data_IF_598239029519
#
_entry.id   IF_598239029519
#
_cell.length_a   1.000
_cell.length_b   1.000
_cell.length_c   1.000
_cell.angle_alpha   90.00
_cell.angle_beta   90.00
_cell.angle_gamma   90.00
#
_symmetry.space_group_name_H-M   'P 1'
#
loop_
_entity.id
_entity.type
_entity.pdbx_description
1 polymer ?
2 polymer ?
3 branched ?
4 non-polymer ?
5 water ?
#
# COMPACT_ATOMS: atom_id res chain seq x y z
N UNK A 3 -16.46 -10.93 0.24
CA UNK A 3 -15.20 -10.26 -0.08
C UNK A 3 -14.87 -10.42 -1.56
N UNK A 4 -14.10 -9.49 -2.12
CA UNK A 4 -13.69 -9.57 -3.52
C UNK A 4 -12.21 -9.93 -3.64
N UNK A 5 -11.94 -10.90 -4.50
CA UNK A 5 -10.60 -11.44 -4.71
C UNK A 5 -10.13 -11.16 -6.13
N UNK A 6 -8.94 -10.60 -6.25
CA UNK A 6 -8.33 -10.32 -7.54
C UNK A 6 -6.96 -10.96 -7.54
N UNK A 7 -6.46 -11.37 -8.71
CA UNK A 7 -5.05 -11.80 -8.77
C UNK A 7 -4.12 -10.62 -8.49
N UNK A 8 -2.93 -10.89 -7.92
CA UNK A 8 -2.00 -9.79 -7.61
C UNK A 8 -1.45 -9.10 -8.84
N UNK A 9 -1.35 -9.82 -9.94
CA UNK A 9 -0.66 -9.32 -11.11
C UNK A 9 -1.24 -9.85 -12.43
N UNK A 10 -1.17 -8.99 -13.44
CA UNK A 10 -1.51 -9.35 -14.81
C UNK A 10 -0.54 -8.59 -15.70
N UNK A 11 -0.23 -9.12 -16.89
CA UNK A 11 0.70 -8.47 -17.78
C UNK A 11 0.49 -8.88 -19.23
N UNK A 12 0.82 -7.97 -20.11
CA UNK A 12 0.76 -8.20 -21.54
C UNK A 12 1.60 -7.16 -22.24
N UNK A 13 1.89 -7.41 -23.52
CA UNK A 13 2.73 -6.50 -24.28
C UNK A 13 1.87 -5.43 -24.93
N UNK A 14 2.46 -4.29 -25.28
CA UNK A 14 1.68 -3.25 -25.94
C UNK A 14 0.97 -3.80 -27.16
N UNK A 15 -0.31 -3.48 -27.30
CA UNK A 15 -1.10 -3.91 -28.43
C UNK A 15 -1.93 -5.17 -28.18
N UNK A 16 -1.61 -5.91 -27.13
CA UNK A 16 -2.32 -7.15 -26.84
C UNK A 16 -3.55 -6.87 -26.00
N UNK A 17 -4.36 -7.90 -25.84
CA UNK A 17 -5.56 -7.83 -25.01
C UNK A 17 -5.30 -8.58 -23.74
N UNK A 18 -5.78 -8.05 -22.63
CA UNK A 18 -5.65 -8.71 -21.34
C UNK A 18 -6.97 -8.62 -20.58
N UNK A 19 -7.26 -9.63 -19.77
CA UNK A 19 -8.47 -9.62 -18.96
C UNK A 19 -8.08 -9.90 -17.52
N UNK A 20 -8.58 -9.12 -16.59
CA UNK A 20 -8.38 -9.40 -15.17
C UNK A 20 -9.69 -9.67 -14.48
N UNK A 21 -9.67 -10.63 -13.57
CA UNK A 21 -10.87 -11.13 -12.94
C UNK A 21 -11.03 -10.62 -11.51
N UNK A 22 -12.26 -10.64 -11.03
CA UNK A 22 -12.59 -10.27 -9.68
C UNK A 22 -13.64 -11.29 -9.22
N UNK A 23 -13.33 -12.11 -8.23
CA UNK A 23 -14.32 -13.11 -7.76
C UNK A 23 -14.98 -12.70 -6.45
N UNK A 24 -16.23 -13.12 -6.26
CA UNK A 24 -16.95 -12.78 -5.06
C UNK A 24 -18.03 -11.74 -5.30
N UNK A 25 -18.17 -11.36 -6.56
CA UNK A 25 -19.23 -10.46 -6.98
C UNK A 25 -20.55 -11.22 -6.96
N UNK A 26 -21.63 -10.50 -7.21
CA UNK A 26 -22.97 -11.09 -7.25
C UNK A 26 -23.89 -10.27 -8.16
N UNK A 27 -24.21 -9.07 -7.70
CA UNK A 27 -25.14 -8.20 -8.41
C UNK A 27 -24.49 -7.41 -9.56
N UNK A 28 -25.26 -6.53 -10.19
CA UNK A 28 -24.75 -5.77 -11.32
C UNK A 28 -24.13 -4.44 -10.91
N UNK A 29 -23.89 -4.27 -9.62
CA UNK A 29 -23.30 -3.04 -9.11
C UNK A 29 -21.80 -3.24 -8.99
N UNK A 30 -21.21 -3.73 -10.07
CA UNK A 30 -19.77 -3.93 -10.18
C UNK A 30 -19.11 -2.76 -10.89
N UNK A 31 -17.99 -2.31 -10.36
CA UNK A 31 -17.23 -1.20 -10.92
C UNK A 31 -15.74 -1.50 -10.89
N UNK A 32 -14.99 -0.77 -11.71
CA UNK A 32 -13.54 -0.94 -11.84
C UNK A 32 -12.87 0.42 -11.82
N UNK A 33 -11.75 0.51 -11.09
CA UNK A 33 -10.98 1.72 -10.95
C UNK A 33 -9.55 1.47 -11.37
N UNK A 34 -8.96 2.49 -11.99
CA UNK A 34 -7.55 2.52 -12.39
C UNK A 34 -6.79 3.49 -11.47
N UNK A 35 -5.60 3.12 -11.01
CA UNK A 35 -4.85 4.01 -10.15
C UNK A 35 -3.36 3.94 -10.49
N UNK A 36 -2.80 5.13 -10.65
CA UNK A 36 -1.37 5.28 -10.86
C UNK A 36 -0.69 5.59 -9.52
N UNK A 37 0.62 5.35 -9.42
CA UNK A 37 1.29 5.63 -8.14
C UNK A 37 1.15 7.09 -7.71
N UNK A 38 0.80 7.27 -6.44
CA UNK A 38 0.67 8.60 -5.86
C UNK A 38 -0.48 9.43 -6.41
N UNK A 39 -1.46 8.78 -7.05
CA UNK A 39 -2.61 9.49 -7.58
C UNK A 39 -3.90 8.83 -7.19
N UNK A 40 -4.97 9.59 -7.26
CA UNK A 40 -6.29 9.08 -6.91
C UNK A 40 -6.74 8.10 -7.95
N UNK A 41 -7.54 7.10 -7.54
CA UNK A 41 -8.17 6.23 -8.52
C UNK A 41 -9.08 7.00 -9.46
N UNK A 42 -9.37 6.37 -10.56
CA UNK A 42 -10.28 6.87 -11.58
C UNK A 42 -11.25 5.76 -11.98
N UNK A 43 -12.55 6.07 -12.00
CA UNK A 43 -13.51 5.11 -12.49
C UNK A 43 -13.35 4.84 -13.99
N UNK A 44 -13.20 3.57 -14.36
CA UNK A 44 -13.11 3.21 -15.76
C UNK A 44 -14.30 2.40 -16.28
N UNK A 45 -14.97 1.68 -15.39
CA UNK A 45 -16.17 0.90 -15.73
C UNK A 45 -17.12 0.94 -14.55
N UNK A 46 -18.41 1.14 -14.79
CA UNK A 46 -19.39 1.04 -13.71
C UNK A 46 -20.58 0.21 -14.18
N UNK A 47 -21.35 -0.29 -13.24
CA UNK A 47 -22.51 -1.14 -13.58
C UNK A 47 -22.13 -2.23 -14.57
N UNK A 48 -21.07 -2.96 -14.23
CA UNK A 48 -20.58 -4.10 -15.00
C UNK A 48 -19.87 -3.73 -16.31
N UNK A 49 -20.50 -2.90 -17.12
CA UNK A 49 -19.98 -2.66 -18.47
C UNK A 49 -20.15 -1.27 -19.02
N UNK A 50 -20.48 -0.31 -18.17
CA UNK A 50 -20.66 1.05 -18.64
C UNK A 50 -19.37 1.84 -18.50
N UNK A 51 -19.05 2.65 -19.50
CA UNK A 51 -17.85 3.49 -19.47
C UNK A 51 -18.20 4.95 -19.21
N UNK A 52 -17.51 5.60 -18.26
CA UNK A 52 -17.69 7.04 -18.10
C UNK A 52 -17.21 7.79 -19.31
N UNK A 53 -17.75 8.97 -19.55
CA UNK A 53 -17.28 9.78 -20.65
C UNK A 53 -15.77 9.99 -20.52
N UNK A 54 -15.05 9.85 -21.62
CA UNK A 54 -13.63 10.11 -21.60
C UNK A 54 -12.80 8.85 -21.47
N UNK A 55 -13.43 7.74 -21.11
CA UNK A 55 -12.75 6.46 -20.97
C UNK A 55 -12.76 5.73 -22.31
N UNK A 56 -11.58 5.37 -22.81
CA UNK A 56 -11.45 4.66 -24.10
C UNK A 56 -12.26 3.37 -24.18
N UNK A 57 -12.86 3.13 -25.35
CA UNK A 57 -13.60 1.90 -25.64
C UNK A 57 -12.73 0.64 -25.61
N UNK A 58 -11.42 0.83 -25.47
CA UNK A 58 -10.48 -0.28 -25.25
C UNK A 58 -10.77 -1.00 -23.92
N UNK A 59 -11.41 -0.29 -22.99
CA UNK A 59 -11.79 -0.85 -21.69
C UNK A 59 -13.21 -1.34 -21.77
N UNK A 60 -13.42 -2.61 -21.45
CA UNK A 60 -14.77 -3.16 -21.35
C UNK A 60 -14.92 -4.07 -20.13
N UNK A 61 -16.16 -4.29 -19.73
CA UNK A 61 -16.43 -5.12 -18.57
C UNK A 61 -17.45 -6.19 -18.88
N UNK A 62 -17.35 -7.29 -18.17
CA UNK A 62 -18.32 -8.38 -18.27
C UNK A 62 -18.46 -9.02 -16.89
N UNK A 63 -19.43 -9.90 -16.74
CA UNK A 63 -19.53 -10.64 -15.51
C UNK A 63 -20.30 -11.92 -15.76
N UNK A 64 -20.01 -12.93 -14.96
CA UNK A 64 -20.82 -14.13 -14.94
C UNK A 64 -20.89 -14.63 -13.52
N UNK A 65 -22.11 -14.69 -12.99
CA UNK A 65 -22.36 -15.27 -11.69
C UNK A 65 -21.65 -14.61 -10.53
N UNK A 66 -20.46 -15.12 -10.18
CA UNK A 66 -19.71 -14.67 -9.03
C UNK A 66 -18.35 -14.12 -9.48
N UNK A 67 -18.26 -13.81 -10.77
CA UNK A 67 -17.00 -13.31 -11.35
C UNK A 67 -17.24 -12.12 -12.27
N UNK A 68 -16.44 -11.07 -12.11
CA UNK A 68 -16.52 -9.94 -13.00
C UNK A 68 -15.15 -9.82 -13.67
N UNK A 69 -15.13 -9.30 -14.88
CA UNK A 69 -13.88 -9.22 -15.64
C UNK A 69 -13.75 -7.88 -16.34
N UNK A 70 -12.53 -7.32 -16.27
CA UNK A 70 -12.17 -6.12 -17.00
C UNK A 70 -11.24 -6.55 -18.11
N UNK A 71 -11.58 -6.18 -19.33
CA UNK A 71 -10.73 -6.42 -20.47
C UNK A 71 -10.15 -5.11 -20.99
N UNK A 72 -8.84 -5.11 -21.21
CA UNK A 72 -8.19 -3.97 -21.83
C UNK A 72 -7.63 -4.45 -23.15
N UNK A 73 -8.19 -3.95 -24.23
CA UNK A 73 -7.72 -4.31 -25.56
C UNK A 73 -6.68 -3.27 -25.96
N UNK A 74 -5.81 -3.64 -26.88
CA UNK A 74 -4.80 -2.71 -27.34
C UNK A 74 -4.04 -2.03 -26.23
N UNK A 75 -3.37 -2.83 -25.40
CA UNK A 75 -2.65 -2.29 -24.25
C UNK A 75 -1.70 -1.21 -24.68
N UNK A 76 -1.70 -0.13 -23.90
CA UNK A 76 -0.78 0.98 -24.05
C UNK A 76 -0.01 1.13 -22.75
N UNK A 77 1.21 1.64 -22.85
CA UNK A 77 2.09 1.78 -21.70
C UNK A 77 1.43 2.45 -20.52
N UNK A 78 0.66 3.50 -20.77
CA UNK A 78 0.06 4.24 -19.67
C UNK A 78 -1.26 3.61 -19.16
N UNK A 79 -1.58 2.40 -19.63
CA UNK A 79 -2.59 1.56 -18.96
C UNK A 79 -2.01 0.85 -17.74
N UNK A 80 -0.69 0.85 -17.62
CA UNK A 80 -0.01 0.24 -16.49
C UNK A 80 -0.40 0.95 -15.21
N UNK A 81 -0.76 0.17 -14.20
CA UNK A 81 -1.22 0.69 -12.92
C UNK A 81 -1.93 -0.39 -12.15
N UNK A 82 -2.62 -0.01 -11.08
CA UNK A 82 -3.30 -0.97 -10.24
C UNK A 82 -4.81 -0.78 -10.47
N UNK A 83 -5.49 -1.89 -10.64
CA UNK A 83 -6.91 -1.87 -10.94
C UNK A 83 -7.65 -2.53 -9.80
N UNK A 84 -8.67 -1.84 -9.33
CA UNK A 84 -9.51 -2.34 -8.22
C UNK A 84 -10.90 -2.60 -8.72
N UNK A 85 -11.42 -3.77 -8.39
CA UNK A 85 -12.85 -3.99 -8.59
C UNK A 85 -13.59 -3.62 -7.31
N UNK A 86 -14.88 -3.44 -7.45
CA UNK A 86 -15.69 -2.97 -6.36
C UNK A 86 -17.09 -3.42 -6.60
N UNK A 87 -17.84 -3.59 -5.50
CA UNK A 87 -19.23 -3.90 -5.61
C UNK A 87 -20.02 -3.39 -4.40
N UNK A 88 -21.33 -3.25 -4.61
CA UNK A 88 -22.26 -3.06 -3.53
C UNK A 88 -22.55 -4.46 -2.97
N UNK A 89 -22.55 -4.60 -1.65
CA UNK A 89 -22.85 -5.88 -0.99
C UNK A 89 -23.76 -5.62 0.20
N UNK A 90 -24.40 -6.67 0.70
CA UNK A 90 -25.39 -6.49 1.76
C UNK A 90 -26.48 -5.56 1.26
N UNK A 91 -27.02 -4.76 2.17
CA UNK A 91 -28.06 -3.81 1.78
C UNK A 91 -27.50 -2.61 1.00
N UNK A 92 -26.40 -2.03 1.47
CA UNK A 92 -25.91 -0.78 0.90
C UNK A 92 -24.43 -0.54 1.17
N UNK A 93 -23.67 -1.62 1.31
CA UNK A 93 -22.24 -1.49 1.64
C UNK A 93 -21.46 -1.52 0.33
N UNK A 94 -20.32 -0.88 0.34
CA UNK A 94 -19.39 -0.96 -0.78
C UNK A 94 -18.14 -1.65 -0.29
N UNK A 95 -17.63 -2.57 -1.11
CA UNK A 95 -16.37 -3.23 -0.82
C UNK A 95 -15.49 -3.16 -2.06
N UNK A 96 -14.20 -3.39 -1.83
CA UNK A 96 -13.21 -3.36 -2.89
C UNK A 96 -12.40 -4.65 -2.90
N UNK A 97 -11.98 -5.04 -4.09
CA UNK A 97 -10.96 -6.06 -4.23
C UNK A 97 -9.60 -5.53 -3.82
N UNK A 98 -8.63 -6.42 -3.71
CA UNK A 98 -7.32 -6.08 -3.19
C UNK A 98 -6.40 -5.44 -4.23
N UNK A 99 -6.89 -5.35 -5.47
CA UNK A 99 -6.14 -4.72 -6.55
C UNK A 99 -5.30 -5.71 -7.35
N UNK A 100 -5.23 -5.47 -8.65
CA UNK A 100 -4.28 -6.17 -9.54
C UNK A 100 -3.33 -5.18 -10.17
N UNK A 101 -2.03 -5.42 -10.04
CA UNK A 101 -1.08 -4.60 -10.79
C UNK A 101 -1.02 -5.09 -12.22
N UNK A 102 -1.40 -4.24 -13.15
CA UNK A 102 -1.32 -4.55 -14.57
C UNK A 102 -0.01 -3.96 -15.08
N UNK A 103 0.89 -4.84 -15.53
CA UNK A 103 2.14 -4.38 -16.11
C UNK A 103 2.07 -4.50 -17.63
N UNK A 104 2.45 -3.43 -18.31
CA UNK A 104 2.57 -3.47 -19.76
C UNK A 104 4.05 -3.73 -20.06
N UNK A 105 4.31 -4.91 -20.58
CA UNK A 105 5.66 -5.46 -20.64
C UNK A 105 6.60 -4.63 -21.51
N UNK A 106 7.69 -4.22 -20.90
CA UNK A 106 8.69 -3.37 -21.53
C UNK A 106 10.11 -3.87 -21.40
N UNK A 107 10.29 -4.99 -20.71
CA UNK A 107 11.61 -5.57 -20.52
C UNK A 107 11.44 -7.03 -20.19
N UNK A 108 12.53 -7.80 -20.26
CA UNK A 108 12.45 -9.24 -19.97
C UNK A 108 11.91 -9.54 -18.57
N UNK A 109 11.07 -10.57 -18.47
CA UNK A 109 10.73 -11.08 -17.15
C UNK A 109 11.96 -11.59 -16.41
N UNK A 110 11.98 -11.34 -15.10
CA UNK A 110 13.10 -11.73 -14.27
C UNK A 110 12.59 -12.14 -12.90
N UNK A 111 12.94 -13.34 -12.47
CA UNK A 111 12.56 -13.82 -11.16
C UNK A 111 13.38 -13.13 -10.06
N UNK A 112 12.75 -12.95 -8.89
CA UNK A 112 13.44 -12.30 -7.77
C UNK A 112 14.58 -13.08 -7.17
N UNK A 113 15.61 -12.33 -6.79
CA UNK A 113 16.62 -12.79 -5.86
C UNK A 113 16.14 -12.39 -4.47
N UNK A 114 16.28 -13.30 -3.53
CA UNK A 114 15.80 -13.07 -2.17
C UNK A 114 16.93 -13.28 -1.19
N UNK A 115 17.14 -12.30 -0.30
CA UNK A 115 18.12 -12.40 0.75
C UNK A 115 17.40 -12.19 2.06
N UNK A 116 17.57 -13.12 2.98
CA UNK A 116 16.88 -13.06 4.25
C UNK A 116 17.91 -12.92 5.36
N UNK A 117 17.86 -11.76 6.00
CA UNK A 117 18.74 -11.45 7.13
C UNK A 117 18.06 -11.83 8.44
N UNK A 118 18.75 -12.64 9.26
CA UNK A 118 18.26 -12.83 10.61
C UNK A 118 18.44 -11.57 11.45
N UNK A 119 17.75 -11.50 12.61
CA UNK A 119 18.00 -10.39 13.53
C UNK A 119 19.50 -10.28 13.82
N UNK A 120 20.05 -9.08 13.76
CA UNK A 120 21.45 -8.85 14.14
C UNK A 120 21.65 -9.04 15.65
N UNK A 121 22.87 -9.44 16.03
CA UNK A 121 23.20 -9.54 17.44
C UNK A 121 22.94 -8.22 18.15
N UNK A 122 23.26 -7.11 17.48
CA UNK A 122 23.08 -5.78 18.04
C UNK A 122 21.62 -5.44 18.26
N UNK A 123 20.75 -5.81 17.32
CA UNK A 123 19.31 -5.59 17.55
C UNK A 123 18.80 -6.48 18.69
N UNK A 124 19.24 -7.74 18.71
CA UNK A 124 18.81 -8.67 19.75
C UNK A 124 19.24 -8.12 21.11
N UNK A 125 20.43 -7.54 21.16
CA UNK A 125 20.92 -6.93 22.39
C UNK A 125 20.09 -5.72 22.81
N UNK A 126 19.41 -5.12 21.83
CA UNK A 126 18.50 -4.01 22.10
C UNK A 126 17.08 -4.51 22.38
N UNK A 127 16.97 -5.83 22.55
CA UNK A 127 15.72 -6.50 22.93
C UNK A 127 14.64 -6.43 21.86
N UNK A 128 15.08 -6.38 20.61
CA UNK A 128 14.16 -6.41 19.48
C UNK A 128 14.67 -7.46 18.49
N UNK A 129 13.81 -7.86 17.57
CA UNK A 129 14.23 -8.82 16.55
C UNK A 129 13.46 -8.52 15.29
N UNK A 130 14.16 -8.28 14.20
CA UNK A 130 13.49 -8.03 12.93
C UNK A 130 14.16 -8.92 11.91
N UNK A 131 13.37 -9.78 11.27
CA UNK A 131 13.83 -10.52 10.10
C UNK A 131 13.60 -9.62 8.91
N UNK A 132 14.63 -9.48 8.08
CA UNK A 132 14.55 -8.58 6.93
C UNK A 132 14.70 -9.42 5.66
N UNK A 133 13.62 -9.45 4.89
CA UNK A 133 13.60 -10.15 3.61
C UNK A 133 13.70 -9.13 2.46
N UNK A 134 14.83 -9.13 1.78
CA UNK A 134 15.07 -8.18 0.72
C UNK A 134 14.95 -8.89 -0.63
N UNK A 135 14.16 -8.30 -1.50
CA UNK A 135 13.72 -8.94 -2.72
C UNK A 135 14.12 -8.04 -3.87
N UNK A 136 14.94 -8.56 -4.79
CA UNK A 136 15.53 -7.68 -5.79
C UNK A 136 15.53 -8.26 -7.20
N UNK A 137 15.76 -7.38 -8.16
CA UNK A 137 16.05 -7.74 -9.54
C UNK A 137 14.92 -8.50 -10.23
N UNK A 138 13.68 -8.12 -9.93
CA UNK A 138 12.53 -8.78 -10.53
C UNK A 138 11.69 -7.88 -11.44
N UNK A 139 10.99 -8.53 -12.36
CA UNK A 139 10.08 -7.87 -13.30
C UNK A 139 9.13 -8.93 -13.85
N UNK A 140 7.83 -8.64 -13.91
CA UNK A 140 7.11 -7.41 -13.50
C UNK A 140 7.26 -7.08 -12.02
N UNK A 141 7.04 -5.82 -11.67
CA UNK A 141 7.20 -5.38 -10.30
C UNK A 141 5.97 -5.62 -9.43
N UNK A 142 5.71 -6.88 -9.15
CA UNK A 142 4.63 -7.27 -8.28
C UNK A 142 5.02 -8.59 -7.68
N UNK A 143 4.90 -8.68 -6.36
CA UNK A 143 5.15 -9.92 -5.64
C UNK A 143 4.19 -10.04 -4.49
N UNK A 144 4.04 -11.26 -4.00
CA UNK A 144 3.32 -11.49 -2.77
C UNK A 144 4.29 -12.16 -1.82
N UNK A 145 4.28 -11.74 -0.55
CA UNK A 145 5.24 -12.26 0.41
C UNK A 145 4.48 -12.94 1.54
N UNK A 146 4.88 -14.16 1.87
CA UNK A 146 4.38 -14.88 3.02
C UNK A 146 5.52 -15.27 3.95
N UNK A 147 5.23 -15.29 5.23
CA UNK A 147 6.21 -15.69 6.22
C UNK A 147 5.77 -16.96 6.94
N UNK A 148 6.75 -17.77 7.32
CA UNK A 148 6.49 -18.96 8.12
C UNK A 148 7.39 -19.00 9.35
N UNK A 149 6.81 -19.48 10.45
CA UNK A 149 7.56 -19.86 11.64
C UNK A 149 7.56 -21.37 11.69
N UNK A 150 8.75 -21.96 11.58
CA UNK A 150 8.88 -23.38 11.31
C UNK A 150 8.10 -23.66 10.02
N UNK A 151 7.05 -24.46 10.10
CA UNK A 151 6.25 -24.76 8.92
C UNK A 151 4.89 -24.04 8.92
N UNK A 152 4.67 -23.17 9.90
CA UNK A 152 3.37 -22.53 10.07
C UNK A 152 3.33 -21.11 9.55
N UNK A 153 2.28 -20.75 8.80
CA UNK A 153 2.10 -19.37 8.39
C UNK A 153 2.07 -18.38 9.55
N UNK A 154 2.77 -17.26 9.38
CA UNK A 154 2.77 -16.15 10.33
C UNK A 154 2.20 -14.93 9.64
N UNK A 155 1.22 -14.28 10.29
CA UNK A 155 0.55 -13.13 9.71
C UNK A 155 0.90 -11.86 10.48
N UNK A 156 0.96 -11.99 11.80
CA UNK A 156 1.12 -10.86 12.67
C UNK A 156 2.57 -10.40 12.61
N UNK A 157 2.75 -9.09 12.66
CA UNK A 157 4.07 -8.50 12.71
C UNK A 157 4.74 -8.34 11.36
N UNK A 158 3.99 -8.46 10.28
CA UNK A 158 4.55 -8.39 8.92
C UNK A 158 4.26 -7.02 8.28
N UNK A 159 5.29 -6.39 7.74
CA UNK A 159 5.13 -5.16 6.96
C UNK A 159 5.94 -5.33 5.67
N UNK A 160 5.34 -4.98 4.55
CA UNK A 160 5.96 -5.20 3.23
C UNK A 160 5.80 -3.95 2.39
N UNK A 161 6.87 -3.52 1.75
CA UNK A 161 6.86 -2.34 0.93
C UNK A 161 6.44 -2.70 -0.48
N UNK A 162 5.84 -1.72 -1.14
CA UNK A 162 5.46 -1.80 -2.55
C UNK A 162 6.68 -1.78 -3.44
N UNK A 163 6.73 -2.68 -4.43
CA UNK A 163 7.90 -2.68 -5.31
C UNK A 163 8.16 -1.34 -5.96
N UNK A 164 9.43 -0.99 -6.06
CA UNK A 164 9.84 0.19 -6.77
C UNK A 164 11.16 -0.08 -7.48
N UNK A 165 11.48 0.79 -8.43
CA UNK A 165 12.56 0.56 -9.36
C UNK A 165 13.93 0.73 -8.74
N UNK A 166 14.82 -0.20 -9.05
CA UNK A 166 16.25 -0.10 -8.76
C UNK A 166 16.92 0.76 -9.81
N UNK A 167 18.19 1.07 -9.61
CA UNK A 167 18.92 1.85 -10.60
C UNK A 167 19.04 1.13 -11.93
N UNK A 168 18.96 -0.20 -11.92
CA UNK A 168 19.06 -0.99 -13.16
C UNK A 168 17.68 -1.23 -13.79
N UNK A 169 16.67 -0.60 -13.22
CA UNK A 169 15.30 -0.58 -13.72
C UNK A 169 14.52 -1.89 -13.52
N UNK A 170 15.12 -2.85 -12.86
CA UNK A 170 14.33 -3.96 -12.32
C UNK A 170 13.75 -3.48 -10.99
N UNK A 171 12.89 -4.29 -10.40
CA UNK A 171 12.22 -3.90 -9.17
C UNK A 171 12.80 -4.56 -7.94
N UNK A 172 12.63 -3.88 -6.82
CA UNK A 172 12.98 -4.43 -5.51
C UNK A 172 11.83 -4.19 -4.55
N UNK A 173 11.77 -5.03 -3.54
CA UNK A 173 10.81 -4.85 -2.46
C UNK A 173 11.42 -5.35 -1.16
N UNK A 174 10.84 -4.93 -0.03
CA UNK A 174 11.30 -5.36 1.28
C UNK A 174 10.13 -5.86 2.14
N UNK A 175 10.41 -6.85 2.97
CA UNK A 175 9.40 -7.33 3.91
C UNK A 175 10.06 -7.57 5.25
N UNK A 176 9.34 -7.26 6.31
CA UNK A 176 9.85 -7.35 7.69
C UNK A 176 8.94 -8.21 8.52
N UNK A 177 9.52 -9.08 9.33
CA UNK A 177 8.77 -9.79 10.34
C UNK A 177 9.31 -9.34 11.69
N UNK A 178 8.47 -8.71 12.50
CA UNK A 178 8.88 -8.29 13.83
C UNK A 178 8.56 -9.39 14.83
N UNK A 179 9.59 -9.75 15.60
CA UNK A 179 9.50 -10.81 16.61
C UNK A 179 10.08 -10.28 17.91
N UNK A 180 9.77 -10.94 19.01
CA UNK A 180 10.55 -10.76 20.23
C UNK A 180 11.78 -11.66 20.14
N UNK A 181 12.86 -11.31 20.86
CA UNK A 181 14.00 -12.21 20.86
C UNK A 181 13.63 -13.63 21.27
N UNK A 182 12.69 -13.76 22.20
CA UNK A 182 12.27 -15.09 22.64
C UNK A 182 11.59 -15.87 21.51
N UNK A 183 10.71 -15.21 20.77
CA UNK A 183 10.12 -15.84 19.59
C UNK A 183 11.16 -16.30 18.58
N UNK A 184 12.13 -15.44 18.30
CA UNK A 184 13.20 -15.79 17.37
C UNK A 184 13.98 -17.03 17.81
N UNK A 185 14.36 -17.06 19.09
CA UNK A 185 15.19 -18.12 19.60
C UNK A 185 14.43 -19.44 19.83
N UNK A 186 13.11 -19.36 19.98
CA UNK A 186 12.34 -20.54 20.37
C UNK A 186 11.90 -21.42 19.21
N UNK A 187 12.04 -20.93 17.98
CA UNK A 187 11.65 -21.71 16.79
C UNK A 187 12.86 -22.30 16.09
N UNK A 188 12.65 -23.37 15.34
CA UNK A 188 13.73 -24.04 14.62
C UNK A 188 14.17 -23.21 13.41
N UNK A 189 13.21 -22.56 12.76
CA UNK A 189 13.54 -21.72 11.62
C UNK A 189 12.41 -20.74 11.30
N UNK A 190 12.73 -19.73 10.48
CA UNK A 190 11.74 -18.84 9.90
C UNK A 190 12.06 -18.73 8.41
N UNK A 191 11.00 -18.52 7.61
CA UNK A 191 11.12 -18.46 6.17
C UNK A 191 10.39 -17.27 5.58
N UNK A 192 10.96 -16.72 4.52
CA UNK A 192 10.32 -15.70 3.70
C UNK A 192 10.05 -16.32 2.33
N UNK A 193 8.78 -16.38 1.97
CA UNK A 193 8.35 -16.99 0.73
C UNK A 193 7.86 -15.90 -0.22
N UNK A 194 8.50 -15.79 -1.38
CA UNK A 194 8.18 -14.74 -2.32
C UNK A 194 7.61 -15.37 -3.59
N UNK A 195 6.35 -15.02 -3.89
CA UNK A 195 5.70 -15.49 -5.11
C UNK A 195 5.74 -14.41 -6.17
N UNK A 196 6.20 -14.80 -7.36
CA UNK A 196 6.35 -13.90 -8.49
C UNK A 196 5.89 -14.64 -9.72
N UNK A 197 4.83 -14.13 -10.33
CA UNK A 197 4.24 -14.77 -11.49
C UNK A 197 4.00 -16.25 -11.14
N UNK A 198 4.57 -17.16 -11.92
CA UNK A 198 4.42 -18.59 -11.67
C UNK A 198 5.50 -19.29 -10.84
N UNK A 199 6.26 -18.54 -10.07
CA UNK A 199 7.24 -19.18 -9.20
C UNK A 199 7.17 -18.66 -7.76
N UNK A 200 7.68 -19.45 -6.83
CA UNK A 200 7.79 -19.00 -5.44
C UNK A 200 9.13 -19.41 -4.85
N UNK A 201 9.92 -18.39 -4.51
CA UNK A 201 11.26 -18.54 -3.97
C UNK A 201 11.16 -18.37 -2.45
N UNK A 202 11.61 -19.38 -1.73
CA UNK A 202 11.62 -19.32 -0.27
C UNK A 202 13.04 -19.39 0.29
N UNK A 203 13.36 -18.45 1.17
CA UNK A 203 14.61 -18.47 1.91
C UNK A 203 14.32 -18.71 3.39
N UNK A 204 15.20 -19.45 4.04
CA UNK A 204 15.03 -19.85 5.42
C UNK A 204 16.27 -19.52 6.24
N UNK A 205 16.05 -19.05 7.46
CA UNK A 205 17.14 -18.83 8.41
C UNK A 205 16.80 -19.48 9.73
N UNK A 206 17.82 -19.71 10.54
CA UNK A 206 17.62 -20.35 11.84
C UNK A 206 18.47 -19.67 12.90
N UNK A 207 17.93 -19.58 14.11
CA UNK A 207 18.67 -19.05 15.26
C UNK A 207 19.89 -19.89 15.61
N UNK A 208 19.82 -21.19 15.35
CA UNK A 208 20.90 -22.11 15.70
C UNK A 208 21.99 -22.19 14.64
N UNK A 209 21.81 -21.47 13.54
CA UNK A 209 22.76 -21.53 12.45
C UNK A 209 23.23 -20.13 12.07
N UNK A 210 24.35 -20.06 11.36
CA UNK A 210 24.90 -18.79 10.91
C UNK A 210 24.84 -18.67 9.39
N UNK B 1 -14.31 20.78 -15.04
CA UNK B 1 -15.07 19.72 -14.29
C UNK B 1 -15.17 20.05 -12.81
N UNK B 2 -16.12 19.43 -12.12
CA UNK B 2 -16.23 19.66 -10.68
C UNK B 2 -14.95 19.21 -9.98
N UNK B 3 -14.74 19.72 -8.78
CA UNK B 3 -13.56 19.38 -8.01
C UNK B 3 -13.97 19.09 -6.59
N UNK B 4 -13.31 18.11 -5.98
CA UNK B 4 -13.47 17.80 -4.57
C UNK B 4 -12.13 18.05 -3.91
N UNK B 5 -12.08 18.90 -2.90
CA UNK B 5 -10.81 19.24 -2.26
C UNK B 5 -10.85 18.96 -0.76
N UNK B 6 -10.00 18.04 -0.32
CA UNK B 6 -9.85 17.70 1.09
C UNK B 6 -8.97 18.71 1.81
N UNK B 7 -9.29 18.98 3.06
CA UNK B 7 -8.44 19.82 3.89
C UNK B 7 -8.50 19.29 5.32
N UNK B 8 -7.42 19.49 6.07
CA UNK B 8 -7.36 19.02 7.44
C UNK B 8 -5.96 18.64 7.85
N UNK B 9 -5.73 18.44 9.16
CA UNK B 9 -4.41 18.06 9.67
C UNK B 9 -3.85 16.78 9.04
N UNK B 10 -2.59 16.82 8.64
CA UNK B 10 -1.92 15.65 8.08
C UNK B 10 -1.26 14.76 9.11
N UNK B 11 -1.18 15.24 10.35
CA UNK B 11 -0.63 14.45 11.45
C UNK B 11 -1.58 14.57 12.64
N UNK B 12 -1.99 13.43 13.16
CA UNK B 12 -2.94 13.31 14.24
C UNK B 12 -2.34 12.35 15.26
N UNK B 13 -2.42 12.69 16.54
CA UNK B 13 -1.87 11.82 17.58
C UNK B 13 -2.75 10.63 17.88
N UNK B 14 -2.14 9.53 18.32
CA UNK B 14 -2.88 8.29 18.56
C UNK B 14 -3.92 8.46 19.66
N UNK B 15 -5.06 7.80 19.47
CA UNK B 15 -6.24 7.87 20.34
C UNK B 15 -6.96 9.22 20.28
N UNK B 16 -6.46 10.14 19.45
CA UNK B 16 -7.11 11.44 19.28
C UNK B 16 -8.06 11.44 18.07
N UNK B 17 -8.35 12.62 17.51
CA UNK B 17 -9.40 12.71 16.49
C UNK B 17 -8.90 13.17 15.14
N UNK B 18 -9.22 12.37 14.12
CA UNK B 18 -8.92 12.68 12.74
C UNK B 18 -10.15 13.34 12.12
N UNK B 19 -9.97 14.58 11.70
CA UNK B 19 -11.05 15.35 11.10
C UNK B 19 -10.64 15.89 9.74
N UNK B 20 -11.51 15.69 8.76
CA UNK B 20 -11.29 16.25 7.43
C UNK B 20 -12.54 16.91 6.87
N UNK B 21 -12.31 17.92 6.05
CA UNK B 21 -13.36 18.61 5.34
C UNK B 21 -13.13 18.43 3.86
N UNK B 22 -14.22 18.27 3.11
CA UNK B 22 -14.18 18.26 1.65
C UNK B 22 -15.03 19.41 1.14
N UNK B 23 -14.44 20.23 0.30
CA UNK B 23 -15.14 21.34 -0.30
C UNK B 23 -15.41 21.01 -1.74
N UNK B 24 -16.69 21.03 -2.11
CA UNK B 24 -17.11 20.74 -3.46
C UNK B 24 -17.27 22.01 -4.28
N UNK B 25 -16.67 22.05 -5.47
CA UNK B 25 -16.90 23.14 -6.39
C UNK B 25 -17.40 22.58 -7.72
N UNK B 26 -18.29 23.31 -8.39
CA UNK B 26 -18.72 22.94 -9.73
C UNK B 26 -19.86 21.92 -9.75
N UNK B 27 -20.39 21.64 -8.57
CA UNK B 27 -21.56 20.78 -8.44
C UNK B 27 -22.25 21.21 -7.16
N UNK B 28 -23.47 20.75 -6.94
CA UNK B 28 -24.16 21.06 -5.70
C UNK B 28 -24.47 19.79 -4.95
N UNK B 29 -24.08 19.75 -3.68
CA UNK B 29 -24.30 18.62 -2.83
C UNK B 29 -25.76 18.46 -2.42
N UNK B 30 -26.58 19.42 -2.84
CA UNK B 30 -28.02 19.37 -2.56
C UNK B 30 -28.80 18.79 -3.72
N UNK B 31 -28.14 17.97 -4.52
CA UNK B 31 -28.81 17.26 -5.60
C UNK B 31 -29.19 15.86 -5.14
N UNK B 32 -30.27 15.34 -5.70
CA UNK B 32 -30.76 14.02 -5.35
C UNK B 32 -30.06 12.96 -6.19
N UNK B 33 -29.02 13.40 -6.90
CA UNK B 33 -28.38 12.58 -7.91
C UNK B 33 -27.30 11.68 -7.31
N UNK B 34 -26.68 12.17 -6.25
CA UNK B 34 -25.48 11.54 -5.72
C UNK B 34 -25.47 11.45 -4.20
N UNK B 35 -24.65 10.52 -3.72
CA UNK B 35 -24.24 10.50 -2.34
C UNK B 35 -22.83 11.05 -2.26
N UNK B 36 -22.46 11.46 -1.06
CA UNK B 36 -21.18 12.12 -0.78
C UNK B 36 -20.52 11.44 0.40
N UNK B 37 -19.23 11.16 0.29
CA UNK B 37 -18.61 10.36 1.31
C UNK B 37 -17.11 10.26 1.11
N UNK B 38 -16.54 9.16 1.60
CA UNK B 38 -15.10 9.04 1.80
C UNK B 38 -14.64 7.64 1.56
N UNK B 39 -13.41 7.52 1.07
CA UNK B 39 -12.73 6.26 0.86
C UNK B 39 -11.30 6.52 1.34
N UNK B 40 -10.63 5.51 1.90
CA UNK B 40 -9.24 5.69 2.27
C UNK B 40 -8.34 4.57 1.75
N UNK B 41 -7.04 4.79 1.81
CA UNK B 41 -6.08 3.82 1.33
C UNK B 41 -4.79 3.90 2.16
N UNK B 42 -4.55 2.88 2.99
CA UNK B 42 -3.30 2.83 3.77
C UNK B 42 -2.13 2.77 2.79
N UNK B 43 -0.99 3.35 3.14
CA UNK B 43 0.16 3.29 2.23
C UNK B 43 0.48 1.86 1.86
N UNK B 44 0.63 1.60 0.57
CA UNK B 44 0.91 0.26 0.08
C UNK B 44 -0.23 -0.76 0.12
N UNK B 45 -1.43 -0.33 0.54
CA UNK B 45 -2.56 -1.24 0.60
C UNK B 45 -3.66 -0.79 -0.39
N UNK B 46 -4.80 -1.46 -0.31
CA UNK B 46 -5.91 -1.18 -1.22
C UNK B 46 -6.94 -0.22 -0.65
N UNK B 47 -7.96 0.02 -1.45
CA UNK B 47 -9.04 0.95 -1.10
C UNK B 47 -9.99 0.36 -0.08
N UNK B 48 -10.45 1.24 0.81
CA UNK B 48 -11.42 0.89 1.84
C UNK B 48 -12.53 1.95 1.91
N UNK B 49 -13.76 1.49 1.79
CA UNK B 49 -14.94 2.34 1.91
C UNK B 49 -15.09 2.84 3.34
N UNK B 50 -15.38 4.12 3.50
CA UNK B 50 -15.61 4.69 4.82
C UNK B 50 -17.12 4.85 5.02
N UNK B 51 -17.78 5.53 4.08
CA UNK B 51 -19.23 5.68 4.12
C UNK B 51 -19.69 6.80 3.20
N UNK B 52 -20.99 7.00 3.10
CA UNK B 52 -21.48 8.13 2.33
C UNK B 52 -22.86 8.53 2.82
N UNK B 53 -23.27 9.75 2.47
CA UNK B 53 -24.61 10.22 2.88
C UNK B 53 -25.26 11.14 1.85
N UNK B 54 -26.55 11.41 2.05
CA UNK B 54 -27.33 12.21 1.13
C UNK B 54 -28.26 13.13 1.94
N UNK B 55 -28.56 14.34 1.42
CA UNK B 55 -29.49 15.29 2.05
C UNK B 55 -30.13 16.26 1.03
N UNK B 56 -30.80 15.79 -0.02
CA UNK B 56 -31.21 16.69 -1.11
C UNK B 56 -32.57 17.41 -0.89
N UNK B 57 -32.75 18.56 -1.56
CA UNK B 57 -33.99 19.33 -1.46
C UNK B 57 -35.08 18.65 -2.27
N UNK B 58 -36.21 18.36 -1.63
CA UNK B 58 -37.23 17.59 -2.31
C UNK B 58 -38.54 17.65 -1.55
N UNK B 59 -39.57 17.04 -2.12
CA UNK B 59 -40.89 17.01 -1.48
C UNK B 59 -41.07 15.73 -0.67
N UNK B 60 -40.06 14.87 -0.71
CA UNK B 60 -40.02 13.68 0.15
C UNK B 60 -38.73 13.67 0.98
N UNK B 61 -38.60 12.69 1.88
CA UNK B 61 -37.40 12.62 2.71
C UNK B 61 -36.23 12.02 1.94
N UNK B 62 -35.08 12.66 2.09
CA UNK B 62 -33.90 12.32 1.29
C UNK B 62 -32.67 12.11 2.16
N UNK B 63 -32.88 12.04 3.49
CA UNK B 63 -31.78 11.82 4.45
C UNK B 63 -31.37 10.33 4.61
N UNK B 64 -30.22 9.98 4.06
CA UNK B 64 -29.69 8.62 4.16
C UNK B 64 -28.21 8.70 4.57
N UNK B 65 -27.78 7.79 5.43
CA UNK B 65 -26.38 7.73 5.85
C UNK B 65 -25.89 6.28 6.00
N UNK B 66 -24.82 5.93 5.30
CA UNK B 66 -24.32 4.56 5.32
C UNK B 66 -22.85 4.57 5.76
N UNK B 67 -22.50 3.67 6.68
CA UNK B 67 -21.15 3.60 7.24
C UNK B 67 -20.54 2.23 7.01
N UNK B 68 -19.21 2.18 6.88
CA UNK B 68 -18.50 0.91 6.94
C UNK B 68 -18.71 0.35 8.36
N UNK B 69 -19.29 -0.86 8.46
CA UNK B 69 -19.58 -1.46 9.77
C UNK B 69 -18.38 -1.52 10.73
N UNK B 70 -17.17 -1.72 10.21
CA UNK B 70 -15.99 -1.89 11.06
C UNK B 70 -15.51 -0.56 11.61
N UNK B 71 -16.01 0.54 11.05
CA UNK B 71 -15.63 1.87 11.50
C UNK B 71 -16.75 2.62 12.21
N UNK B 72 -17.98 2.13 12.09
CA UNK B 72 -19.16 2.89 12.52
C UNK B 72 -19.07 3.45 13.95
N UNK B 73 -18.61 2.65 14.89
CA UNK B 73 -18.60 3.06 16.29
C UNK B 73 -17.76 4.31 16.53
N UNK B 74 -16.79 4.59 15.65
CA UNK B 74 -15.98 5.79 15.85
C UNK B 74 -15.98 6.74 14.64
N UNK B 75 -17.01 6.59 13.81
CA UNK B 75 -17.13 7.33 12.56
C UNK B 75 -18.34 8.27 12.53
N UNK B 76 -18.08 9.53 12.17
CA UNK B 76 -19.12 10.48 11.85
C UNK B 76 -18.85 11.07 10.49
N UNK B 77 -19.85 11.01 9.62
CA UNK B 77 -19.83 11.74 8.36
C UNK B 77 -21.05 12.66 8.29
N UNK B 78 -20.88 13.81 7.68
CA UNK B 78 -21.91 14.81 7.60
C UNK B 78 -21.82 15.69 6.35
N UNK B 79 -22.93 16.32 6.01
CA UNK B 79 -23.02 17.24 4.88
C UNK B 79 -23.52 18.58 5.38
N UNK B 80 -22.94 19.66 4.86
CA UNK B 80 -23.48 21.01 5.04
C UNK B 80 -23.74 21.51 3.63
N UNK B 81 -24.93 21.25 3.11
CA UNK B 81 -25.20 21.47 1.69
C UNK B 81 -25.10 22.94 1.29
N UNK B 82 -25.45 23.87 2.20
CA UNK B 82 -25.28 25.30 1.88
C UNK B 82 -23.82 25.71 1.72
N UNK B 83 -22.93 25.09 2.48
CA UNK B 83 -21.50 25.35 2.34
C UNK B 83 -20.88 24.47 1.26
N UNK B 84 -21.68 23.54 0.75
CA UNK B 84 -21.21 22.57 -0.23
C UNK B 84 -19.98 21.83 0.28
N UNK B 85 -20.08 21.40 1.54
CA UNK B 85 -19.01 20.68 2.23
C UNK B 85 -19.45 19.34 2.81
N UNK B 86 -18.51 18.39 2.76
CA UNK B 86 -18.66 17.06 3.34
C UNK B 86 -17.62 16.96 4.45
N UNK B 87 -17.97 16.27 5.53
CA UNK B 87 -17.09 16.17 6.69
C UNK B 87 -16.87 14.73 7.09
N UNK B 88 -15.67 14.48 7.61
CA UNK B 88 -15.29 13.19 8.15
C UNK B 88 -14.69 13.39 9.55
N UNK B 89 -15.15 12.58 10.50
CA UNK B 89 -14.54 12.55 11.82
C UNK B 89 -14.37 11.11 12.24
N UNK B 90 -13.13 10.75 12.56
CA UNK B 90 -12.79 9.42 13.05
C UNK B 90 -12.10 9.58 14.41
N UNK B 91 -12.66 8.97 15.45
CA UNK B 91 -12.10 9.08 16.80
C UNK B 91 -11.33 7.81 17.20
N UNK B 92 -10.62 7.91 18.33
CA UNK B 92 -9.82 6.81 18.87
C UNK B 92 -8.92 6.19 17.81
N UNK B 93 -8.20 7.04 17.10
CA UNK B 93 -7.37 6.56 16.00
C UNK B 93 -6.07 5.93 16.48
N UNK B 94 -5.51 5.05 15.65
CA UNK B 94 -4.22 4.44 15.92
C UNK B 94 -3.42 4.52 14.63
N UNK B 95 -2.15 4.13 14.68
CA UNK B 95 -1.27 4.19 13.51
C UNK B 95 -1.91 3.51 12.30
N UNK B 96 -2.73 2.49 12.55
CA UNK B 96 -3.41 1.74 11.50
C UNK B 96 -4.40 2.60 10.70
N UNK B 97 -4.77 3.77 11.21
CA UNK B 97 -5.66 4.67 10.48
C UNK B 97 -4.86 5.60 9.56
N UNK B 98 -3.55 5.42 9.53
CA UNK B 98 -2.73 6.18 8.62
C UNK B 98 -3.13 5.80 7.19
N UNK B 99 -3.45 6.79 6.37
CA UNK B 99 -4.01 6.51 5.07
C UNK B 99 -4.12 7.79 4.26
N UNK B 100 -4.21 7.63 2.95
CA UNK B 100 -4.68 8.70 2.09
C UNK B 100 -6.20 8.66 2.11
N UNK B 101 -6.78 9.79 2.49
CA UNK B 101 -8.23 9.95 2.57
C UNK B 101 -8.75 10.72 1.38
N UNK B 102 -9.74 10.14 0.71
CA UNK B 102 -10.32 10.72 -0.49
C UNK B 102 -11.78 11.10 -0.28
N UNK B 103 -12.09 12.35 -0.57
CA UNK B 103 -13.49 12.75 -0.78
C UNK B 103 -14.02 12.05 -2.02
N UNK B 104 -15.29 11.68 -1.99
CA UNK B 104 -15.84 10.85 -3.05
C UNK B 104 -17.29 11.16 -3.34
N UNK B 105 -17.63 11.24 -4.63
CA UNK B 105 -19.01 11.37 -5.04
C UNK B 105 -19.48 10.04 -5.58
N UNK B 106 -20.56 9.52 -5.01
CA UNK B 106 -21.06 8.19 -5.35
C UNK B 106 -22.32 8.23 -6.22
N UNK B 107 -22.29 7.52 -7.34
CA UNK B 107 -23.47 7.30 -8.14
C UNK B 107 -23.99 5.88 -7.94
N UNK B 108 -25.13 5.59 -8.55
CA UNK B 108 -25.69 4.26 -8.49
C UNK B 108 -27.17 4.37 -8.73
N UNK B 109 -27.94 3.56 -8.01
CA UNK B 109 -29.38 3.64 -8.04
C UNK B 109 -29.79 4.59 -6.93
N UNK B 110 -29.73 5.88 -7.24
CA UNK B 110 -29.82 6.93 -6.23
C UNK B 110 -31.08 7.79 -6.41
N UNK B 111 -31.20 8.43 -7.57
CA UNK B 111 -32.33 9.31 -7.89
C UNK B 111 -33.65 8.53 -7.91
N UNK B 112 -33.64 7.39 -8.59
CA UNK B 112 -34.78 6.50 -8.62
C UNK B 112 -34.33 5.15 -8.11
N UNK B 113 -34.98 4.68 -7.06
CA UNK B 113 -34.58 3.46 -6.38
C UNK B 113 -35.80 2.70 -5.88
N UNK B 114 -35.57 1.48 -5.43
CA UNK B 114 -36.58 0.70 -4.75
C UNK B 114 -36.07 0.40 -3.35
N UNK B 115 -36.88 0.75 -2.36
CA UNK B 115 -36.62 0.46 -0.95
C UNK B 115 -35.64 1.44 -0.34
N UNK B 116 -34.42 1.49 -0.87
CA UNK B 116 -33.43 2.47 -0.39
C UNK B 116 -32.42 2.76 -1.50
N UNK B 117 -31.84 3.95 -1.48
CA UNK B 117 -30.85 4.24 -2.53
C UNK B 117 -29.61 3.40 -2.36
N UNK B 118 -28.97 3.09 -3.48
CA UNK B 118 -27.81 2.21 -3.51
C UNK B 118 -26.68 2.90 -4.28
N UNK B 119 -25.98 3.80 -3.57
CA UNK B 119 -24.77 4.42 -4.12
C UNK B 119 -23.68 3.34 -4.16
N UNK B 120 -23.10 3.11 -5.32
CA UNK B 120 -22.28 1.94 -5.49
C UNK B 120 -20.91 2.24 -6.05
N UNK B 121 -20.78 3.35 -6.78
CA UNK B 121 -19.50 3.66 -7.40
C UNK B 121 -19.14 5.13 -7.30
N UNK B 122 -17.84 5.39 -7.35
CA UNK B 122 -17.31 6.74 -7.18
C UNK B 122 -16.89 7.28 -8.54
N UNK B 123 -17.61 8.29 -9.04
CA UNK B 123 -17.30 8.84 -10.36
C UNK B 123 -16.50 10.11 -10.31
N UNK B 124 -16.32 10.64 -9.10
CA UNK B 124 -15.51 11.81 -8.88
C UNK B 124 -14.76 11.61 -7.57
N UNK B 125 -13.44 11.71 -7.63
CA UNK B 125 -12.55 11.56 -6.49
C UNK B 125 -11.78 12.84 -6.22
N UNK B 126 -11.60 13.15 -4.94
CA UNK B 126 -10.67 14.21 -4.57
C UNK B 126 -9.25 13.76 -4.86
N UNK B 127 -8.31 14.69 -4.74
CA UNK B 127 -6.91 14.37 -4.92
C UNK B 127 -6.39 13.42 -3.84
N UNK B 128 -6.99 13.48 -2.67
CA UNK B 128 -6.55 12.69 -1.54
C UNK B 128 -5.62 13.47 -0.63
N UNK B 129 -5.76 13.22 0.67
CA UNK B 129 -4.85 13.79 1.64
C UNK B 129 -4.31 12.72 2.55
N UNK B 130 -2.99 12.68 2.69
CA UNK B 130 -2.37 11.68 3.55
C UNK B 130 -2.43 12.14 4.98
N UNK B 131 -3.05 11.32 5.82
CA UNK B 131 -3.05 11.59 7.26
C UNK B 131 -2.26 10.50 7.96
N UNK B 132 -1.22 10.92 8.67
CA UNK B 132 -0.41 10.01 9.46
C UNK B 132 -0.85 10.10 10.91
N UNK B 133 -1.06 8.94 11.52
CA UNK B 133 -1.44 8.86 12.93
C UNK B 133 -0.26 8.37 13.74
N UNK B 134 0.34 9.28 14.52
CA UNK B 134 1.41 8.90 15.44
C UNK B 134 1.51 9.92 16.58
N UNK B 135 1.86 9.43 17.77
CA UNK B 135 2.06 10.33 18.91
C UNK B 135 3.54 10.64 19.11
N UNK B 136 4.36 10.25 18.14
CA UNK B 136 5.80 10.47 18.24
C UNK B 136 6.17 11.94 18.14
N UNK B 137 7.20 12.30 18.91
CA UNK B 137 7.87 13.56 18.73
C UNK B 137 9.04 13.25 17.82
N UNK B 138 9.63 14.28 17.23
CA UNK B 138 10.81 14.11 16.40
C UNK B 138 11.83 13.22 17.10
N UNK B 139 12.34 12.21 16.40
CA UNK B 139 13.24 11.23 16.97
C UNK B 139 14.20 10.71 15.91
N UNK B 140 15.50 10.75 16.20
CA UNK B 140 16.54 10.21 15.33
C UNK B 140 16.52 8.69 15.27
N UNK B 141 17.10 8.12 14.21
CA UNK B 141 17.11 6.67 13.99
C UNK B 141 18.16 5.93 14.83
N UNK B 142 17.84 4.67 15.13
CA UNK B 142 18.83 3.68 15.55
C UNK B 142 19.23 2.87 14.34
N UNK B 143 20.51 2.56 14.17
CA UNK B 143 20.93 1.91 12.95
C UNK B 143 21.61 0.60 13.29
N UNK B 144 21.13 -0.48 12.69
CA UNK B 144 21.66 -1.81 12.93
C UNK B 144 22.19 -2.39 11.64
N UNK B 145 23.22 -3.23 11.74
CA UNK B 145 23.82 -3.79 10.52
C UNK B 145 23.07 -5.02 10.02
N UNK B 146 23.02 -5.14 8.69
CA UNK B 146 22.54 -6.35 8.04
C UNK B 146 23.79 -6.96 7.42
N UNK B 147 24.40 -7.86 8.18
CA UNK B 147 25.74 -8.34 7.83
C UNK B 147 25.66 -9.46 6.81
N UNK B 148 26.60 -9.46 5.86
CA UNK B 148 26.62 -10.41 4.74
C UNK B 148 26.84 -11.86 5.16
N UNK B 156 31.60 -14.80 -6.30
CA UNK B 156 30.29 -14.20 -6.56
C UNK B 156 30.05 -12.93 -5.77
N UNK B 157 28.78 -12.64 -5.46
CA UNK B 157 28.44 -11.42 -4.75
C UNK B 157 27.71 -11.67 -3.45
N UNK B 158 27.67 -10.64 -2.62
CA UNK B 158 27.02 -10.68 -1.33
C UNK B 158 26.26 -9.39 -1.09
N UNK B 159 25.10 -9.50 -0.43
CA UNK B 159 24.32 -8.34 -0.06
C UNK B 159 24.61 -8.00 1.38
N UNK B 160 24.72 -6.71 1.67
CA UNK B 160 24.86 -6.26 3.04
C UNK B 160 24.09 -4.96 3.14
N UNK B 161 23.75 -4.54 4.35
CA UNK B 161 22.91 -3.36 4.46
C UNK B 161 22.85 -2.81 5.85
N UNK B 162 21.97 -1.83 6.00
CA UNK B 162 21.67 -1.20 7.28
C UNK B 162 20.17 -1.16 7.48
N UNK B 163 19.74 -1.54 8.67
CA UNK B 163 18.37 -1.44 9.08
C UNK B 163 18.26 -0.16 9.91
N UNK B 164 17.46 0.78 9.41
CA UNK B 164 17.37 2.10 10.00
C UNK B 164 16.01 2.20 10.72
N UNK B 165 16.04 2.18 12.05
CA UNK B 165 14.84 1.97 12.86
C UNK B 165 14.39 3.14 13.72
N UNK B 166 13.08 3.19 13.91
CA UNK B 166 12.44 3.96 14.97
C UNK B 166 12.73 5.45 14.90
N UNK B 167 12.53 6.04 13.72
CA UNK B 167 12.69 7.49 13.58
C UNK B 167 11.36 8.17 13.25
N UNK B 168 11.33 9.49 13.43
CA UNK B 168 10.13 10.27 13.11
C UNK B 168 10.51 11.74 13.06
N UNK B 169 9.94 12.49 12.10
CA UNK B 169 9.11 12.10 10.97
C UNK B 169 9.99 11.64 9.81
N UNK B 170 9.39 11.36 8.65
CA UNK B 170 10.16 11.17 7.43
C UNK B 170 10.73 12.54 7.06
N UNK B 171 11.81 12.55 6.26
CA UNK B 171 12.48 11.39 5.70
C UNK B 171 13.89 11.16 6.25
N UNK B 172 14.46 9.98 5.96
CA UNK B 172 15.90 9.82 6.05
C UNK B 172 16.46 9.54 4.67
N UNK B 173 17.72 9.89 4.50
CA UNK B 173 18.43 9.50 3.30
C UNK B 173 19.65 8.71 3.71
N UNK B 174 20.10 7.86 2.82
CA UNK B 174 21.21 6.99 3.14
C UNK B 174 22.20 7.02 2.01
N UNK B 175 23.46 7.11 2.38
CA UNK B 175 24.54 6.88 1.42
C UNK B 175 25.47 5.80 1.98
N UNK B 176 26.44 5.39 1.15
CA UNK B 176 27.42 4.40 1.57
C UNK B 176 28.83 4.95 1.35
N UNK B 177 29.68 4.74 2.35
CA UNK B 177 31.05 5.17 2.27
C UNK B 177 31.18 6.65 1.88
N UNK B 178 30.29 7.45 2.48
CA UNK B 178 30.27 8.89 2.28
C UNK B 178 30.08 9.26 0.83
N UNK B 179 29.39 8.40 0.09
CA UNK B 179 29.12 8.65 -1.31
C UNK B 179 30.08 7.96 -2.27
N UNK B 180 31.15 7.35 -1.74
CA UNK B 180 32.14 6.68 -2.57
C UNK B 180 31.64 5.35 -3.07
N UNK B 181 30.54 4.84 -2.50
CA UNK B 181 29.94 3.59 -2.94
C UNK B 181 28.51 3.84 -3.34
N UNK B 182 28.27 3.83 -4.64
CA UNK B 182 26.95 4.08 -5.18
C UNK B 182 26.46 2.92 -6.06
N UNK B 183 27.38 2.27 -6.76
CA UNK B 183 26.99 1.13 -7.58
C UNK B 183 26.41 0.01 -6.71
N UNK B 184 25.24 -0.48 -7.08
CA UNK B 184 24.67 -1.63 -6.40
C UNK B 184 23.84 -1.28 -5.17
N UNK B 185 23.69 0.01 -4.91
CA UNK B 185 22.96 0.47 -3.71
C UNK B 185 21.46 0.61 -3.99
N UNK B 186 20.64 0.16 -3.06
CA UNK B 186 19.23 0.43 -3.13
C UNK B 186 18.70 0.75 -1.75
N UNK B 187 18.05 1.89 -1.61
CA UNK B 187 17.41 2.25 -0.36
C UNK B 187 15.91 2.15 -0.50
N UNK B 188 15.31 1.40 0.39
CA UNK B 188 13.89 1.07 0.29
C UNK B 188 13.00 2.15 0.88
N UNK B 189 11.72 2.16 0.48
CA UNK B 189 10.76 3.02 1.18
C UNK B 189 10.59 2.63 2.65
N UNK B 190 10.19 3.59 3.46
CA UNK B 190 10.01 3.34 4.88
C UNK B 190 8.69 2.64 5.12
N UNK B 191 8.64 1.93 6.24
CA UNK B 191 7.39 1.39 6.76
C UNK B 191 7.03 2.13 8.03
N UNK B 192 5.75 2.46 8.21
CA UNK B 192 5.31 3.02 9.49
C UNK B 192 4.89 1.86 10.38
N UNK B 193 5.49 1.77 11.56
CA UNK B 193 5.24 0.66 12.46
C UNK B 193 4.16 1.02 13.47
N UNK B 194 3.65 0.02 14.17
CA UNK B 194 2.57 0.22 15.13
C UNK B 194 2.94 1.21 16.24
N UNK B 195 4.22 1.40 16.48
CA UNK B 195 4.71 2.37 17.44
C UNK B 195 4.48 3.81 16.98
N UNK B 196 4.22 4.00 15.69
CA UNK B 196 4.10 5.32 15.14
C UNK B 196 5.45 5.87 14.71
N UNK B 197 6.43 4.96 14.63
CA UNK B 197 7.76 5.32 14.13
C UNK B 197 8.03 4.60 12.82
N UNK B 198 8.90 5.17 11.99
CA UNK B 198 9.28 4.58 10.72
C UNK B 198 10.54 3.73 10.83
N UNK B 199 10.66 2.74 9.95
CA UNK B 199 11.91 2.03 9.71
C UNK B 199 12.08 1.85 8.22
N UNK B 200 13.32 1.75 7.78
CA UNK B 200 13.60 1.35 6.41
C UNK B 200 14.93 0.61 6.36
N UNK B 201 15.24 0.03 5.22
CA UNK B 201 16.55 -0.57 5.03
C UNK B 201 17.23 -0.04 3.78
N UNK B 202 18.56 -0.09 3.79
CA UNK B 202 19.35 0.24 2.61
C UNK B 202 20.31 -0.92 2.40
N UNK B 203 20.49 -1.35 1.16
CA UNK B 203 21.26 -2.55 0.88
C UNK B 203 22.23 -2.22 -0.23
N UNK B 204 23.34 -2.94 -0.25
CA UNK B 204 24.29 -2.85 -1.36
C UNK B 204 24.83 -4.24 -1.66
N UNK B 205 25.01 -4.53 -2.95
CA UNK B 205 25.59 -5.78 -3.38
C UNK B 205 27.03 -5.51 -3.81
N UNK B 206 27.95 -6.29 -3.24
CA UNK B 206 29.38 -6.13 -3.48
C UNK B 206 30.02 -7.50 -3.76
N UNK B 207 31.27 -7.50 -4.23
CA UNK B 207 31.93 -8.79 -4.45
C UNK B 207 32.18 -9.54 -3.15
N UNK B 208 31.95 -10.84 -3.12
CA UNK B 208 32.22 -11.60 -1.92
C UNK B 208 33.67 -11.50 -1.51
N UNK B 209 34.57 -11.44 -2.49
CA UNK B 209 35.99 -11.40 -2.19
C UNK B 209 36.43 -10.11 -1.52
N UNK B 210 35.56 -9.10 -1.49
CA UNK B 210 35.89 -7.83 -0.87
C UNK B 210 35.56 -7.77 0.63
N UNK B 211 34.84 -8.76 1.13
CA UNK B 211 34.34 -8.69 2.49
C UNK B 211 35.45 -8.67 3.56
N UNK B 212 36.54 -9.38 3.34
CA UNK B 212 37.59 -9.35 4.35
C UNK B 212 38.41 -8.06 4.42
N UNK B 213 38.33 -7.24 3.37
CA UNK B 213 39.35 -6.21 3.16
C UNK B 213 38.79 -4.80 2.90
N UNK B 214 37.53 -4.72 2.52
CA UNK B 214 36.90 -3.45 2.20
C UNK B 214 35.97 -3.07 3.34
N UNK B 215 36.01 -1.80 3.74
CA UNK B 215 35.15 -1.28 4.79
C UNK B 215 33.87 -0.71 4.20
N UNK B 216 32.75 -1.08 4.80
CA UNK B 216 31.43 -0.66 4.34
C UNK B 216 30.70 0.05 5.48
N UNK B 217 30.43 1.34 5.28
CA UNK B 217 29.77 2.18 6.27
C UNK B 217 28.52 2.81 5.65
N UNK B 218 27.37 2.65 6.28
CA UNK B 218 26.18 3.38 5.82
C UNK B 218 26.06 4.69 6.58
N UNK B 219 25.71 5.73 5.85
CA UNK B 219 25.61 7.07 6.39
C UNK B 219 24.18 7.49 6.32
N UNK B 220 23.57 7.62 7.48
CA UNK B 220 22.16 7.89 7.58
C UNK B 220 21.95 9.33 7.99
N UNK B 221 21.20 10.09 7.19
CA UNK B 221 20.91 11.48 7.53
C UNK B 221 19.43 11.63 7.85
N UNK B 222 19.14 12.12 9.06
CA UNK B 222 17.77 12.43 9.45
C UNK B 222 17.69 13.92 9.82
N UNK B 223 17.47 14.74 8.80
CA UNK B 223 17.49 16.20 8.95
C UNK B 223 16.47 16.71 9.97
N UNK B 224 15.29 16.08 10.05
CA UNK B 224 14.32 16.65 11.00
C UNK B 224 14.78 16.64 12.47
N UNK B 225 15.65 15.70 12.84
CA UNK B 225 16.20 15.66 14.20
C UNK B 225 17.63 16.15 14.28
N UNK B 226 18.15 16.70 13.18
CA UNK B 226 19.56 17.08 13.06
C UNK B 226 20.51 15.97 13.52
N UNK B 227 20.22 14.76 13.04
CA UNK B 227 21.01 13.60 13.38
C UNK B 227 21.60 12.98 12.14
N UNK B 228 22.88 12.64 12.24
CA UNK B 228 23.53 11.79 11.25
C UNK B 228 24.10 10.58 11.99
N UNK B 229 23.95 9.41 11.40
CA UNK B 229 24.50 8.19 12.00
C UNK B 229 25.34 7.45 10.96
N UNK B 230 26.57 7.11 11.33
CA UNK B 230 27.42 6.27 10.48
C UNK B 230 27.56 4.90 11.14
N UNK B 231 27.29 3.84 10.40
CA UNK B 231 27.37 2.51 10.97
C UNK B 231 28.23 1.63 10.08
N UNK B 232 29.30 1.11 10.66
CA UNK B 232 30.18 0.16 9.97
C UNK B 232 29.48 -1.20 9.93
N UNK B 233 29.41 -1.81 8.77
CA UNK B 233 28.79 -3.12 8.62
C UNK B 233 29.90 -4.12 8.36
N UNK B 234 30.13 -5.01 9.32
CA UNK B 234 31.21 -6.00 9.24
C UNK B 234 30.70 -7.40 8.96
N UNK B 235 31.55 -8.25 8.37
CA UNK B 235 31.15 -9.65 8.22
C UNK B 235 30.90 -10.32 9.57
N UNK B 236 30.04 -11.34 9.60
CA UNK B 236 29.68 -11.98 10.87
C UNK B 236 30.78 -12.95 11.35
N UNK B 237 30.82 -13.20 12.66
CA UNK B 237 31.77 -14.16 13.22
C UNK B 237 31.29 -15.60 13.08
N UNK B 238 29.97 -15.77 13.08
CA UNK B 238 29.37 -17.11 12.98
C UNK B 238 29.82 -17.99 14.14
X LIG C 1 -37.20 0.28 6.97
X LIG C 1 -36.62 1.04 8.14
X LIG C 1 -35.12 1.22 7.98
X LIG C 1 -34.47 -0.11 7.68
X LIG C 1 -35.16 -0.74 6.48
X LIG C 1 -34.53 -2.08 6.17
X LIG C 1 -36.85 0.34 9.35
X LIG C 1 -34.57 1.71 9.17
X LIG C 1 -33.11 0.14 7.41
X LIG C 1 -36.52 -0.96 6.80
X LIG C 1 -34.39 -2.77 7.39
X LIG C 2 -33.66 2.80 8.88
X LIG C 2 -32.73 2.99 10.08
X LIG C 2 -33.54 3.43 11.28
X LIG C 2 -34.31 4.69 10.88
X LIG C 2 -35.18 4.40 9.67
X LIG C 2 -36.06 5.59 9.29
X LIG C 2 -31.67 3.91 9.84
X LIG C 2 -32.69 3.69 12.37
X LIG C 2 -35.12 5.12 11.96
X LIG C 2 -34.35 4.01 8.59
X LIG C 2 -35.24 6.71 8.99
X LIG C 3 -30.51 3.23 9.29
X LIG C 3 -29.32 4.19 9.27
X LIG C 3 -29.57 5.39 8.38
X LIG C 3 -29.83 4.79 7.00
X LIG C 3 -31.02 3.81 7.08
X LIG C 3 -31.40 3.23 5.72
X LIG C 3 -28.22 3.49 8.74
X LIG C 3 -28.43 6.23 8.45
X LIG C 3 -30.16 5.79 6.06
X LIG C 3 -30.78 2.75 8.00
X LIG C 3 -32.54 2.41 5.89
X LIG C 4 -27.25 3.23 9.76
X LIG C 4 -25.89 3.14 9.07
X LIG C 4 -25.88 1.96 8.13
X LIG C 4 -26.20 0.69 8.92
X LIG C 4 -27.55 0.86 9.64
X LIG C 4 -27.79 -0.32 10.56
X LIG C 4 -24.88 2.99 10.03
X LIG C 4 -24.60 1.80 7.50
X LIG C 4 -26.25 -0.42 8.06
X LIG C 4 -27.48 2.02 10.43
X LIG C 4 -29.11 -0.25 11.08
X LIG C 5 -33.85 -4.06 7.07
X LIG C 5 -34.41 -5.10 8.03
X LIG C 5 -33.95 -4.78 9.45
X LIG C 5 -32.45 -4.63 9.46
X LIG C 5 -31.98 -3.64 8.40
X LIG C 5 -30.46 -3.63 8.37
X LIG C 5 -33.88 -6.33 7.64
X LIG C 5 -34.31 -5.85 10.31
X LIG C 5 -32.02 -4.19 10.72
X LIG C 5 -32.44 -4.06 7.14
X LIG C 5 -30.10 -4.93 7.98
X LIG C 6 -28.70 -5.01 7.69
X LIG C 6 -28.35 -6.47 7.53
X LIG C 6 -28.80 -7.20 8.79
X LIG C 6 -28.08 -6.58 9.97
X LIG C 6 -28.28 -5.06 10.00
X LIG C 6 -27.51 -4.40 11.13
X LIG C 6 -26.94 -6.65 7.42
X LIG C 6 -28.44 -8.56 8.66
X LIG C 6 -28.53 -7.16 11.18
X LIG C 6 -27.94 -4.48 8.76
X LIG C 6 -26.12 -4.38 10.82
X LIG C 7 -26.55 -6.63 6.03
X LIG C 7 -25.17 -7.28 5.94
X LIG C 7 -24.16 -6.39 6.65
X LIG C 7 -24.24 -4.96 6.09
X LIG C 7 -25.67 -4.45 6.18
X LIG C 7 -25.85 -3.05 5.57
X LIG C 7 -24.80 -7.50 4.59
X LIG C 7 -22.86 -6.95 6.51
X LIG C 7 -23.35 -4.09 6.75
X LIG C 7 -26.52 -5.33 5.47
X LIG C 7 -25.52 -3.08 4.19
X LIG C 8 -35.65 -5.64 10.81
X LIG C 8 -35.73 -6.20 12.22
X LIG C 8 -35.49 -7.71 12.19
X LIG C 8 -36.48 -8.34 11.23
X LIG C 8 -36.39 -7.65 9.86
X LIG C 8 -37.37 -8.24 8.86
X LIG C 8 -37.01 -5.96 12.78
X LIG C 8 -35.64 -8.26 13.48
X LIG C 8 -36.23 -9.72 11.11
X LIG C 8 -36.63 -6.27 10.01
X LIG C 8 -37.24 -9.64 8.83
X LIG D 1 -37.40 1.07 5.71
X LIG D 1 -38.28 0.25 4.77
X LIG D 1 -37.49 -0.02 3.48
X LIG D 1 -38.35 -0.87 2.53
#
# INVERSE_FOLDING_TARGET
XSALTQPPSASGSPGQSITISCTGTSNNFVSWYQQYPGKAPKLVIYEVNKRPSGVPDRFSGSKSGSTASLTVSGLQADDEGVYYCSSLVGNWDVIFGGGTKLTVLGQPKAAPSVTLFPPSSEELQANKATLVCLISDFYPGAVTVAWKADSSPVKAGVETTTPSKQSNNKYAASSYLSLTPEQWKSHRSYSCQVTHEGSTVEKTVAPTECS
QPQLQESGPGLVEASETLSLTCTVSGDSTGRCNYFWGWVRQPPGKGLEWIGSLSHCRSYYNTDWTYHNPSLKSRLTISLDTPKNQVFLRLTSVTAADTATYYCARFGGEVLVYRDWPKPAWVDLWGRGTLVTVSSASTKGPSVFPLAPSSKSTSGGTAALGCLVKDYFPEPVTVSWNSGALTSGVHTFPAVLQSSGLYSLSSVVTVPSSSLGTQTYICNVNHKPSNTKVDKRVEPKSCD
MAN C1 C2 C3 C4 C5 C6 O2 O3 O4 O5 O6
MAN C1 C2 C3 C4 C5 C6 O2 O3 O4 O5 O6
MAN C1 C2 C3 C4 C5 C6 O2 O3 O4 O5 O6
MAN C1 C2 C3 C4 C5 C6 O2 O3 O4 O5 O6
MAN C1 C2 C3 C4 C5 C6 O2 O3 O4 O5 O6
MAN C1 C2 C3 C4 C5 C6 O2 O3 O4 O5 O6
MAN C1 C2 C3 C4 C5 C6 O2 O3 O4 O5 O6
MAN C1 C2 C3 C4 C5 C6 O2 O3 O4 O5 O6
AML C2 C3 C4 C5
#
